data_IF_458764758109
#
_entry.id   IF_458764758109
#
_cell.length_a   1.000
_cell.length_b   1.000
_cell.length_c   1.000
_cell.angle_alpha   90.00
_cell.angle_beta   90.00
_cell.angle_gamma   90.00
#
_symmetry.space_group_name_H-M   'P 1'
#
loop_
_entity.id
_entity.type
_entity.pdbx_description
1 polymer ?
#
# COMPACT_ATOMS: atom_id res chain seq x y z
N UNK A 1 3.81 -12.92 -25.34
CA UNK A 1 3.12 -11.47 -25.65
C UNK A 1 3.88 -10.09 -25.06
N UNK A 2 4.10 -9.56 -25.81
CA UNK A 2 5.12 -8.37 -24.81
C UNK A 2 4.34 -7.50 -24.40
N UNK A 3 4.51 -7.76 -22.63
CA UNK A 3 4.18 -7.10 -21.73
C UNK A 3 4.19 -5.48 -21.28
N UNK A 4 3.20 -4.45 -22.50
CA UNK A 4 3.34 -3.69 -21.53
C UNK A 4 2.84 -2.73 -20.82
N UNK A 5 3.80 -1.95 -20.21
CA UNK A 5 3.39 -1.33 -19.05
C UNK A 5 3.27 0.57 -19.15
N UNK A 6 1.85 0.59 -19.19
CA UNK A 6 1.09 1.71 -19.16
C UNK A 6 2.58 2.96 -17.98
N UNK A 7 2.87 4.17 -18.46
CA UNK A 7 3.19 5.37 -17.50
C UNK A 7 3.02 5.69 -16.33
N UNK A 8 1.44 5.48 -16.35
CA UNK A 8 0.67 5.91 -15.41
C UNK A 8 0.96 5.14 -14.12
N UNK A 9 0.89 3.54 -14.78
CA UNK A 9 0.97 2.30 -13.50
C UNK A 9 2.57 2.31 -12.98
N UNK A 10 3.56 2.80 -13.48
CA UNK A 10 4.39 2.83 -12.50
C UNK A 10 4.65 3.93 -12.12
N UNK A 11 4.34 5.32 -12.48
CA UNK A 11 4.33 6.71 -11.64
C UNK A 11 3.70 6.21 -10.31
N UNK A 12 2.45 5.44 -10.21
CA UNK A 12 2.05 5.49 -9.47
C UNK A 12 2.37 4.40 -8.46
N UNK A 13 3.01 3.39 -8.72
CA UNK A 13 3.63 2.43 -8.23
C UNK A 13 4.68 2.77 -6.87
N UNK A 14 5.47 4.08 -8.25
CA UNK A 14 6.40 4.93 -7.24
C UNK A 14 5.65 5.79 -6.18
N UNK A 15 5.05 6.46 -6.40
CA UNK A 15 4.27 6.94 -5.38
C UNK A 15 3.50 6.48 -3.99
N UNK A 16 3.13 5.13 -4.34
CA UNK A 16 3.30 4.54 -3.36
C UNK A 16 4.14 4.23 -2.53
N UNK A 17 5.57 3.88 -2.81
CA UNK A 17 6.73 3.86 -2.77
C UNK A 17 7.21 4.45 -1.67
N UNK A 18 7.10 6.01 -2.00
CA UNK A 18 7.60 6.93 -1.85
C UNK A 18 6.33 7.19 -0.42
N UNK A 19 5.05 6.99 -0.56
CA UNK A 19 4.26 7.46 0.77
C UNK A 19 4.17 6.15 1.49
N UNK A 20 4.81 4.70 1.52
CA UNK A 20 4.68 3.79 2.15
C UNK A 20 5.84 3.88 3.22
N UNK A 21 7.28 4.61 2.42
CA UNK A 21 8.77 4.66 3.13
C UNK A 21 8.46 5.61 3.86
N UNK A 22 7.81 6.90 3.33
CA UNK A 22 7.76 7.80 4.43
C UNK A 22 6.78 7.65 5.38
N UNK A 23 5.52 7.07 5.70
CA UNK A 23 4.93 6.46 7.17
C UNK A 23 5.88 5.53 7.98
N UNK A 24 6.73 4.60 6.93
CA UNK A 24 6.97 3.77 7.76
C UNK A 24 8.95 4.31 8.82
N UNK A 25 9.69 5.02 7.83
CA UNK A 25 10.51 5.74 8.33
C UNK A 25 9.95 6.89 9.40
N UNK A 26 8.47 7.54 8.92
CA UNK A 26 8.48 8.43 9.84
C UNK A 26 7.84 8.00 11.52
N UNK A 27 7.23 7.27 10.93
CA UNK A 27 6.72 6.54 12.83
C UNK A 27 7.85 5.69 13.21
N UNK A 28 9.16 5.60 12.55
CA UNK A 28 10.16 5.02 13.66
C UNK A 28 11.11 6.60 13.99
N UNK A 29 11.24 7.23 12.98
CA UNK A 29 11.67 8.29 13.34
C UNK A 29 11.55 9.17 14.30
N UNK A 30 10.04 9.25 14.26
CA UNK A 30 9.18 10.40 15.18
C UNK A 30 8.29 9.66 16.07
N UNK A 31 9.07 8.34 16.82
CA UNK A 31 7.99 7.47 17.53
C UNK A 31 7.56 8.19 19.20
N UNK A 32 8.55 8.72 19.86
CA UNK A 32 8.38 9.22 21.09
C UNK A 32 7.35 10.39 20.46
N UNK A 33 7.29 11.40 19.50
CA UNK A 33 6.43 12.47 19.32
C UNK A 33 4.84 11.59 19.14
N UNK A 34 4.85 10.65 18.44
CA UNK A 34 3.95 9.95 17.87
C UNK A 34 2.97 9.27 19.33
N UNK A 35 3.50 8.89 19.76
CA UNK A 35 3.11 8.22 21.55
C UNK A 35 2.60 9.23 21.92
N UNK A 36 3.23 10.70 22.33
CA UNK A 36 2.59 11.87 22.73
C UNK A 36 1.54 12.26 22.21
N UNK A 37 1.21 11.85 21.08
CA UNK A 37 0.10 12.86 20.24
C UNK A 37 -0.91 11.42 20.73
N UNK A 38 -0.81 10.55 20.52
CA UNK A 38 -1.30 9.14 20.30
C UNK A 38 -0.90 7.83 21.14
N UNK A 39 -1.36 7.95 22.50
CA UNK A 39 -0.82 7.49 23.42
C UNK A 39 -1.02 5.67 23.83
N UNK A 40 -2.09 5.24 22.66
CA UNK A 40 -2.41 3.76 22.58
C UNK A 40 -1.26 3.38 21.64
N UNK A 41 -0.55 4.40 20.81
CA UNK A 41 0.41 3.67 19.79
C UNK A 41 1.53 3.10 20.72
N UNK A 42 1.92 1.72 20.81
CA UNK A 42 3.17 1.11 20.94
C UNK A 42 3.81 0.88 20.37
N UNK A 43 5.22 0.04 21.13
CA UNK A 43 6.38 -0.36 20.08
C UNK A 43 5.78 -1.59 19.22
N UNK A 44 4.87 -2.28 19.91
CA UNK A 44 4.19 -3.55 18.93
C UNK A 44 3.79 -3.04 17.42
N UNK A 45 3.29 -2.12 17.64
CA UNK A 45 1.96 -1.34 16.59
C UNK A 45 3.38 -0.43 15.66
N UNK A 46 4.54 -0.14 16.01
CA UNK A 46 5.29 0.33 14.93
C UNK A 46 5.91 -0.69 14.62
N UNK A 47 6.30 -1.75 14.95
CA UNK A 47 6.96 -3.05 14.33
C UNK A 47 5.61 -3.62 13.66
N UNK A 48 4.45 -3.52 13.45
CA UNK A 48 3.37 -3.61 13.22
C UNK A 48 3.26 -3.20 12.02
N UNK A 49 3.42 -1.62 12.07
CA UNK A 49 3.66 -0.30 11.21
C UNK A 49 4.74 -0.53 10.00
N UNK A 50 5.82 -0.79 10.34
CA UNK A 50 7.00 -1.47 9.62
C UNK A 50 7.05 -2.56 8.84
N UNK A 51 6.34 -3.45 9.37
CA UNK A 51 6.03 -5.05 8.93
C UNK A 51 4.90 -4.82 7.77
N UNK A 52 4.05 -4.06 7.76
CA UNK A 52 3.11 -3.70 6.92
C UNK A 52 3.66 -3.31 5.50
N UNK A 53 4.37 -1.75 5.73
CA UNK A 53 5.53 -1.32 4.52
C UNK A 53 5.91 -2.08 3.62
N UNK A 54 6.92 -3.35 4.43
CA UNK A 54 7.60 -3.91 3.62
C UNK A 54 6.64 -4.82 3.22
N UNK A 55 5.95 -5.59 3.65
CA UNK A 55 4.57 -6.61 2.79
C UNK A 55 4.51 -5.55 1.69
N UNK A 56 4.03 -4.19 1.49
CA UNK A 56 2.96 -3.26 0.83
C UNK A 56 4.56 -3.17 -0.17
N UNK A 57 5.67 -3.13 -0.04
CA UNK A 57 6.85 -3.01 -0.55
C UNK A 57 7.35 -4.12 -1.55
N UNK A 58 7.08 -5.28 -1.03
CA UNK A 58 7.66 -6.77 -2.17
C UNK A 58 6.12 -7.09 -2.89
N UNK A 59 5.00 -6.42 -2.13
CA UNK A 59 3.56 -6.82 -3.07
C UNK A 59 3.66 -5.47 -4.47
N UNK A 60 4.42 -4.45 -3.96
CA UNK A 60 4.55 -3.61 -5.45
C UNK A 60 5.80 -4.13 -6.63
N UNK A 61 6.34 -4.34 -6.07
CA UNK A 61 7.45 -4.96 -6.62
C UNK A 61 7.45 -6.29 -7.17
N UNK A 62 5.95 -7.13 -6.70
CA UNK A 62 5.44 -8.25 -7.49
C UNK A 62 4.48 -7.88 -8.49
N UNK A 63 3.69 -6.76 -8.46
CA UNK A 63 3.09 -5.77 -9.58
C UNK A 63 3.89 -5.44 -10.69
N UNK A 64 5.14 -5.14 -10.32
CA UNK A 64 6.09 -4.68 -11.16
C UNK A 64 6.63 -6.23 -12.40
N UNK A 65 6.61 -6.75 -11.38
CA UNK A 65 6.77 -9.07 -12.40
C UNK A 65 5.39 -9.20 -12.68
N UNK A 66 4.40 -8.45 -12.98
CA UNK A 66 3.44 -8.76 -13.51
C UNK A 66 2.57 -9.43 -12.63
N UNK A 67 2.78 -10.24 -10.95
CA UNK A 67 2.24 -11.31 -10.40
C UNK A 67 0.86 -10.41 -9.79
N UNK A 68 -0.42 -11.44 -9.92
CA UNK A 68 -1.37 -10.88 -9.61
C UNK A 68 -1.07 -11.31 -7.93
N UNK A 69 -0.64 -11.70 -7.04
CA UNK A 69 -0.94 -11.78 -5.75
C UNK A 69 -0.29 -10.77 -5.55
N UNK A 70 0.39 -9.97 -6.00
CA UNK A 70 1.02 -8.33 -5.41
C UNK A 70 -0.27 -7.73 -5.20
N UNK A 71 -1.65 -7.64 -5.92
CA UNK A 71 -2.51 -6.77 -5.86
C UNK A 71 -3.28 -7.03 -4.77
N UNK A 72 -3.02 -8.04 -3.91
CA UNK A 72 -3.83 -9.33 -3.22
C UNK A 72 -2.97 -8.93 -1.90
N UNK A 73 -1.51 -8.69 -1.56
CA UNK A 73 -0.93 -8.88 -0.57
C UNK A 73 -0.76 -7.11 -0.61
N UNK A 74 -1.28 -6.05 -1.29
CA UNK A 74 -1.36 -4.82 -0.86
C UNK A 74 -2.43 -4.67 -0.14
N UNK A 75 -4.02 -5.53 -0.52
CA UNK A 75 -5.26 -5.49 0.44
C UNK A 75 -4.39 -5.95 1.22
N UNK A 76 -3.74 -6.93 1.67
CA UNK A 76 -3.67 -7.66 2.64
C UNK A 76 -2.90 -6.79 3.85
N UNK A 77 -2.13 -5.67 3.38
CA UNK A 77 -1.26 -4.48 4.30
C UNK A 77 -1.82 -3.99 4.48
N UNK A 78 -3.07 -3.35 3.95
CA UNK A 78 -3.95 -1.93 4.01
C UNK A 78 -5.17 -2.46 5.34
N UNK A 79 -5.42 -3.90 5.06
CA UNK A 79 -6.24 -4.68 6.49
C UNK A 79 -5.24 -4.34 7.71
N UNK A 80 -3.40 -5.00 7.46
CA UNK A 80 -3.14 -4.48 8.72
C UNK A 80 -2.93 -3.09 9.19
N UNK A 81 -3.03 -1.90 8.08
CA UNK A 81 -3.00 -0.85 8.51
C UNK A 81 -4.00 -0.11 8.94
N UNK A 82 -5.33 -0.97 8.59
CA UNK A 82 -6.46 -0.70 9.67
C UNK A 82 -6.45 -1.14 11.42
N UNK A 83 -6.31 -2.31 11.20
CA UNK A 83 -5.47 -2.81 12.48
C UNK A 83 -4.98 -1.95 13.30
N UNK A 84 -3.92 -1.12 12.65
CA UNK A 84 -2.91 -1.01 13.42
C UNK A 84 -3.72 0.57 14.05
N UNK A 85 -4.18 1.28 13.02
CA UNK A 85 -5.18 2.70 13.16
C UNK A 85 -6.05 2.49 13.96
N UNK A 86 -7.26 1.07 13.99
CA UNK A 86 -8.15 0.72 15.06
C UNK A 86 -7.20 0.64 16.36
N UNK A 87 -6.03 -0.10 16.48
CA UNK A 87 -5.55 -0.34 17.64
C UNK A 87 -5.43 0.84 18.67
N UNK A 88 -4.03 2.18 17.49
CA UNK A 88 -4.11 3.33 18.34
C UNK A 88 -5.21 4.42 18.27
N UNK A 89 -6.62 4.27 18.37
CA UNK A 89 -7.65 4.80 18.58
C UNK A 89 -8.01 6.16 17.33
N UNK A 90 -7.24 5.79 16.41
CA UNK A 90 -7.45 7.00 15.47
C UNK A 90 -8.03 6.66 14.03
N UNK A 91 -8.32 5.07 13.94
CA UNK A 91 -9.01 5.14 12.94
C UNK A 91 -10.37 5.86 12.88
N UNK A 92 -10.67 6.91 11.50
CA UNK A 92 -11.59 7.28 11.55
C UNK A 92 -12.05 7.36 9.63
N UNK A 93 -12.76 7.54 9.18
CA UNK A 93 -14.13 7.21 7.79
C UNK A 93 -13.04 7.98 6.83
N UNK A 94 -12.32 9.07 7.22
CA UNK A 94 -11.03 9.73 6.34
C UNK A 94 -9.65 8.49 5.91
N UNK A 95 -9.46 7.89 6.88
CA UNK A 95 -8.81 6.37 6.91
C UNK A 95 -9.14 5.43 5.60
N UNK A 96 -10.37 4.94 6.43
CA UNK A 96 -10.90 4.10 5.16
C UNK A 96 -11.10 4.22 4.04
N UNK A 97 -12.08 5.67 4.10
CA UNK A 97 -11.97 5.78 2.76
C UNK A 97 -10.50 6.33 1.80
N UNK A 98 -9.41 6.96 2.47
CA UNK A 98 -8.72 7.10 1.84
C UNK A 98 -7.61 5.29 1.43
N UNK A 99 -7.89 4.30 2.07
CA UNK A 99 -7.38 3.58 1.72
C UNK A 99 -7.87 2.60 0.38
N UNK A 100 -9.58 3.12 0.47
CA UNK A 100 -10.87 2.41 -0.39
C UNK A 100 -10.11 2.93 -1.93
N UNK A 101 -9.82 4.28 -1.59
CA UNK A 101 -9.43 5.17 -2.88
C UNK A 101 -8.14 5.09 -3.48
N UNK A 102 -6.90 4.83 -2.27
CA UNK A 102 -5.91 3.95 -3.11
C UNK A 102 -6.20 2.16 -3.57
N UNK A 103 -6.86 1.18 -2.99
CA UNK A 103 -7.04 0.18 -3.80
C UNK A 103 -7.85 0.46 -5.02
N UNK A 104 -8.76 1.63 -5.17
CA UNK A 104 -9.85 1.59 -6.30
C UNK A 104 -8.75 2.38 -7.26
N UNK A 105 -8.15 3.00 -7.07
CA UNK A 105 -6.65 4.00 -7.95
C UNK A 105 -6.21 2.93 -8.90
N UNK A 106 -5.67 2.28 -7.78
CA UNK A 106 -4.75 0.73 -8.61
C UNK A 106 -5.74 -0.16 -9.15
N UNK A 107 -7.10 -0.91 -8.91
CA UNK A 107 -7.40 -1.52 -9.68
C UNK A 107 -8.15 -0.84 -10.98
N UNK A 108 -8.50 0.77 -10.96
CA UNK A 108 -8.64 1.03 -12.78
C UNK A 108 -7.53 1.59 -13.14
N UNK A 109 -6.70 1.59 -12.78
CA UNK A 109 -5.32 1.96 -13.09
C UNK A 109 -4.83 0.70 -13.95
N UNK A 110 -4.79 -0.74 -12.91
CA UNK A 110 -4.66 -1.96 -13.95
C UNK A 110 -5.60 -2.00 -14.66
N UNK A 111 -7.42 -1.76 -14.65
CA UNK A 111 -7.92 -1.81 -16.45
C UNK A 111 -7.51 -1.11 -17.23
N UNK A 112 -7.04 -0.13 -17.13
CA UNK A 112 -6.38 0.58 -18.52
C UNK A 112 -5.76 -0.57 -19.32
N UNK A 113 -6.06 -0.04 -20.25
CA UNK A 113 -5.72 -1.03 -21.52
C UNK A 113 -4.58 -1.23 -22.47
N UNK A 114 -3.34 -1.24 -22.68
CA UNK A 114 -2.24 -0.86 -23.17
C UNK A 114 -1.58 -1.78 -24.42
N UNK A 115 -2.03 -1.65 -25.41
CA UNK A 115 -1.83 -2.50 -26.64
C UNK A 115 -2.80 -3.65 -26.63
N UNK A 116 -4.11 -3.00 -26.52
CA UNK A 116 -5.21 -4.29 -26.46
C UNK A 116 -5.71 -4.81 -25.21
N UNK A 117 -4.77 -5.42 -24.07
CA UNK A 117 -4.81 -5.88 -23.32
C UNK A 117 -4.75 -5.13 -21.81
N UNK A 118 -5.74 -5.02 -20.68
CA UNK A 118 -5.43 -4.30 -19.53
C UNK A 118 -4.25 -5.21 -18.72
N UNK A 119 -3.59 -3.98 -17.71
CA UNK A 119 -2.95 -4.61 -16.72
C UNK A 119 -3.41 -5.65 -16.01
N UNK A 120 -4.57 -5.94 -15.60
CA UNK A 120 -5.10 -6.67 -14.67
C UNK A 120 -5.10 -8.09 -15.42
N UNK A 121 -5.31 -8.30 -16.83
CA UNK A 121 -5.01 -8.97 -17.79
C UNK A 121 -3.87 -9.98 -17.84
N UNK A 122 -3.13 -9.10 -17.52
CA UNK A 122 -1.19 -8.94 -17.89
C UNK A 122 -0.81 -9.81 -16.38
N UNK A 123 -1.55 -9.24 -15.31
CA UNK A 123 -0.82 -9.95 -14.13
C UNK A 123 -1.57 -11.44 -14.13
N UNK A 124 -0.10 -12.04 -14.33
CA UNK A 124 0.04 -13.82 -14.23
C UNK A 124 -0.61 -14.08 -13.07
N UNK A 125 -1.08 -15.44 -12.77
CA UNK A 125 -0.69 -16.12 -11.45
C UNK A 125 0.28 -16.02 -10.21
#
# INVERSE_FOLDING_TARGET
>A
MNKSRHIILTIYLILLILTSLGTGIGSALFFDQIVELVPKFTKGLLYLQIFSVFIELVSIYWIFKWKKIGFYTIIAAYFLNIYINDKSGILNINTMLGIGLRIGLLYGILQIKSKGISGWKNLTE
#
